data_IF_309446304905
#
_entry.id   IF_309446304905
#
_cell.length_a   1.000
_cell.length_b   1.000
_cell.length_c   1.000
_cell.angle_alpha   90.00
_cell.angle_beta   90.00
_cell.angle_gamma   90.00
#
_symmetry.space_group_name_H-M   'P 1'
#
loop_
_entity.id
_entity.type
_entity.pdbx_description
1 polymer ?
#
# COMPACT_ATOMS: atom_id res chain seq x y z
N UNK A 1 -2.86 15.12 -0.13
CA UNK A 1 -1.65 15.66 -1.48
C UNK A 1 -0.99 14.37 -1.83
N UNK A 2 -0.44 13.84 -0.68
CA UNK A 2 0.18 12.44 -1.02
C UNK A 2 -0.47 11.59 -2.29
N UNK A 3 -1.77 11.64 -1.67
CA UNK A 3 -2.69 10.41 -2.69
C UNK A 3 -3.10 11.07 -3.59
N UNK A 4 -2.96 12.42 -4.17
CA UNK A 4 -3.06 12.68 -5.45
C UNK A 4 -1.80 12.91 -6.46
N UNK A 5 -0.40 12.94 -5.63
CA UNK A 5 0.76 12.31 -6.13
C UNK A 5 1.11 11.52 -6.30
N UNK A 6 0.35 10.31 -5.46
CA UNK A 6 0.35 9.15 -5.55
C UNK A 6 -0.48 8.76 -6.90
N UNK A 7 -1.38 8.92 -7.06
CA UNK A 7 -2.27 8.86 -8.32
C UNK A 7 -1.93 9.67 -9.71
N UNK A 8 -1.10 10.15 -9.65
CA UNK A 8 -0.32 11.18 -11.18
C UNK A 8 0.39 9.98 -11.79
N UNK A 9 0.00 10.02 -13.14
CA UNK A 9 1.07 8.89 -13.62
C UNK A 9 2.25 9.30 -14.04
N UNK A 10 2.49 10.89 -13.85
CA UNK A 10 3.41 11.57 -14.03
C UNK A 10 4.71 11.30 -12.63
N UNK A 11 4.39 10.74 -11.87
CA UNK A 11 5.63 10.54 -10.54
C UNK A 11 6.04 9.41 -10.93
N UNK A 12 7.08 10.07 -10.15
CA UNK A 12 8.19 8.71 -10.53
C UNK A 12 8.20 7.43 -9.72
N UNK A 13 7.29 6.95 -9.61
CA UNK A 13 6.81 5.50 -9.57
C UNK A 13 6.28 4.71 -10.77
N UNK A 14 5.61 5.67 -11.15
CA UNK A 14 5.08 5.47 -12.71
C UNK A 14 6.23 5.33 -14.00
N UNK A 15 7.11 6.45 -13.58
CA UNK A 15 7.70 6.67 -14.77
C UNK A 15 9.06 5.64 -14.96
N UNK A 16 9.12 5.35 -13.60
CA UNK A 16 10.54 4.02 -13.47
C UNK A 16 9.88 2.67 -13.29
N UNK A 17 9.04 2.26 -13.70
CA UNK A 17 8.59 1.17 -13.66
C UNK A 17 8.02 0.27 -12.34
N UNK A 18 7.81 1.07 -11.15
CA UNK A 18 7.73 0.91 -9.78
C UNK A 18 6.15 0.68 -9.90
N UNK A 19 5.44 0.99 -10.03
CA UNK A 19 3.97 1.45 -10.15
C UNK A 19 3.66 1.09 -11.62
N UNK A 20 2.67 0.11 -11.87
CA UNK A 20 2.17 0.13 -13.25
C UNK A 20 0.31 -0.20 -12.76
N UNK A 21 -0.25 -0.72 -13.95
CA UNK A 21 -2.01 -1.33 -13.88
C UNK A 21 -1.92 -2.72 -13.57
N UNK A 22 -0.66 -3.52 -13.40
CA UNK A 22 -0.82 -4.95 -12.77
C UNK A 22 -0.10 -4.76 -11.75
N UNK A 23 0.62 -3.61 -10.85
CA UNK A 23 1.47 -4.04 -9.38
C UNK A 23 -0.01 -3.96 -7.96
N UNK A 24 0.86 -4.38 -7.38
CA UNK A 24 0.17 -5.12 -5.90
C UNK A 24 0.67 -3.92 -4.90
N UNK A 25 -0.21 -3.67 -4.05
CA UNK A 25 0.54 -2.51 -2.79
C UNK A 25 -0.15 -2.93 -1.72
N UNK A 26 0.86 -2.71 -0.77
CA UNK A 26 0.22 -2.97 0.70
C UNK A 26 0.58 -1.28 1.35
N UNK A 27 -0.42 -0.64 1.67
CA UNK A 27 -0.16 0.20 2.68
C UNK A 27 -0.65 0.27 4.63
N UNK A 28 0.56 0.36 4.56
CA UNK A 28 0.86 0.06 6.26
C UNK A 28 0.33 1.69 7.41
N UNK A 29 -0.83 0.95 8.39
CA UNK A 29 -1.50 2.47 9.06
C UNK A 29 -2.08 3.18 7.60
N UNK A 30 -2.68 3.04 7.45
CA UNK A 30 -3.88 3.22 6.55
C UNK A 30 -5.05 4.17 7.18
N UNK A 31 -4.92 4.28 8.68
CA UNK A 31 -6.05 4.58 9.09
C UNK A 31 -7.38 4.77 9.07
N UNK A 32 -8.07 5.47 9.43
CA UNK A 32 -9.95 5.12 9.01
C UNK A 32 -10.29 5.88 7.32
N UNK A 33 -8.90 6.77 7.18
CA UNK A 33 -10.20 7.32 5.45
C UNK A 33 -9.79 7.02 4.37
N UNK A 34 -8.95 5.78 3.82
CA UNK A 34 -8.57 4.68 2.89
C UNK A 34 -8.37 5.82 1.41
N UNK A 35 -7.82 7.24 2.24
CA UNK A 35 -7.79 8.44 0.77
C UNK A 35 -6.98 7.88 0.05
N UNK A 36 -5.54 7.09 0.16
CA UNK A 36 -4.64 6.94 -0.29
C UNK A 36 -5.23 5.09 -1.41
N UNK A 37 -5.57 4.84 -0.89
CA UNK A 37 -6.53 3.81 -1.84
C UNK A 37 -7.57 4.30 -2.52
N UNK A 38 -8.17 4.91 -2.16
CA UNK A 38 -8.92 5.72 -3.17
C UNK A 38 -8.63 6.10 -4.52
N UNK A 39 -7.66 7.19 -4.14
CA UNK A 39 -7.05 7.52 -5.21
C UNK A 39 -6.08 6.76 -6.37
N UNK A 40 -4.98 5.77 -5.42
CA UNK A 40 -4.04 4.75 -6.36
C UNK A 40 -4.65 3.39 -6.63
N UNK A 41 -5.56 2.98 -6.04
CA UNK A 41 -6.03 1.82 -6.37
C UNK A 41 -6.68 1.54 -7.67
N UNK A 42 -7.77 2.32 -8.15
CA UNK A 42 -8.29 2.37 -9.45
C UNK A 42 -7.24 2.20 -10.65
N UNK A 43 -5.97 2.70 -9.88
CA UNK A 43 -4.91 2.64 -11.08
C UNK A 43 -3.91 1.31 -10.94
N UNK A 44 -4.11 0.84 -9.90
CA UNK A 44 -3.39 -1.02 -9.96
C UNK A 44 -4.20 -1.72 -9.73
N UNK A 45 -3.30 -2.91 -9.65
CA UNK A 45 -4.46 -4.37 -10.11
C UNK A 45 -5.42 -4.64 -8.85
N UNK A 46 -4.54 -4.38 -7.65
CA UNK A 46 -4.46 -5.02 -5.82
C UNK A 46 -4.01 -3.48 -5.57
N UNK A 47 -4.92 -3.17 -4.43
CA UNK A 47 -4.75 -2.50 -3.15
C UNK A 47 -4.61 -2.93 -1.91
N UNK A 48 -4.21 -3.20 -1.17
CA UNK A 48 -4.28 -3.85 0.43
C UNK A 48 -4.04 -2.99 1.63
N UNK A 49 -5.09 -2.52 2.41
CA UNK A 49 -5.11 -1.51 3.01
C UNK A 49 -4.62 -2.17 4.66
N UNK A 50 -4.18 -1.93 5.68
CA UNK A 50 -3.73 -2.56 6.37
C UNK A 50 -3.53 -1.73 8.04
N UNK A 51 -4.04 -1.98 9.10
CA UNK A 51 -3.97 -1.23 10.56
C UNK A 51 -4.51 -2.43 11.44
N UNK A 52 -4.94 -1.35 12.88
CA UNK A 52 -4.94 -2.51 13.52
C UNK A 52 -6.79 -2.99 13.78
N UNK A 53 -7.53 -3.99 13.99
CA UNK A 53 -8.46 -4.06 14.09
C UNK A 53 -9.35 -3.45 13.75
N UNK A 54 -9.57 -2.61 14.81
CA UNK A 54 -10.93 -1.89 15.39
C UNK A 54 -11.07 -0.38 14.58
N UNK A 55 -10.15 -0.66 13.42
CA UNK A 55 -10.03 0.79 12.05
C UNK A 55 -11.31 0.03 11.05
N UNK A 56 -11.15 -1.30 10.92
CA UNK A 56 -11.87 -1.97 9.95
C UNK A 56 -13.14 -1.14 9.69
N UNK A 57 -13.99 -1.27 10.33
CA UNK A 57 -15.43 -1.01 10.44
C UNK A 57 -15.32 0.51 9.24
N UNK A 58 -14.24 1.52 10.06
CA UNK A 58 -14.38 2.71 9.73
C UNK A 58 -14.13 2.93 8.26
N UNK A 59 -12.88 2.19 7.85
CA UNK A 59 -12.66 1.85 6.50
C UNK A 59 -13.47 1.62 5.74
N UNK A 60 -14.19 0.02 5.41
CA UNK A 60 -15.02 0.02 5.07
C UNK A 60 -15.99 0.74 4.98
N UNK A 61 -16.81 1.29 5.79
CA UNK A 61 -17.46 2.44 5.86
C UNK A 61 -17.07 3.50 4.91
N UNK A 62 -16.13 4.16 4.80
CA UNK A 62 -15.49 5.44 4.10
C UNK A 62 -15.28 4.22 2.54
N UNK A 63 -14.84 3.44 2.23
CA UNK A 63 -14.78 2.86 0.96
C UNK A 63 -16.32 2.30 0.57
N UNK A 64 -17.06 2.35 1.17
CA UNK A 64 -18.12 1.77 0.25
C UNK A 64 -18.94 3.16 0.38
N UNK A 65 -19.30 4.06 0.94
CA UNK A 65 -19.45 5.52 0.84
C UNK A 65 -18.71 6.33 -0.24
N UNK A 66 -17.53 6.01 -1.10
CA UNK A 66 -17.13 6.53 -2.06
C UNK A 66 -16.36 5.08 -3.21
N UNK A 67 -17.73 4.11 -2.59
CA UNK A 67 -17.62 3.40 -4.30
C UNK A 67 -18.88 4.31 -5.02
N UNK A 68 -18.43 4.63 -6.23
CA UNK A 68 -19.45 4.96 -7.38
C UNK A 68 -20.68 3.84 -7.60
N UNK A 69 -21.62 4.66 -8.22
CA UNK A 69 -23.06 3.75 -7.96
C UNK A 69 -22.54 1.95 -8.81
N UNK A 70 -23.20 1.08 -8.77
CA UNK A 70 -22.99 0.18 -9.36
C UNK A 70 -23.17 0.01 -10.47
N UNK A 71 -22.52 -0.24 -11.71
CA UNK A 71 -22.59 0.02 -13.30
C UNK A 71 -24.26 -0.72 -13.32
N UNK A 72 -25.04 0.12 -14.14
CA UNK A 72 -26.92 -0.38 -14.60
C UNK A 72 -26.59 -1.75 -14.56
N UNK A 73 -27.58 -2.72 -14.02
CA UNK A 73 -27.86 -4.17 -14.99
C UNK A 73 -28.20 -3.50 -15.67
N UNK A 74 -28.13 -4.03 -16.64
CA UNK A 74 -29.28 -4.82 -18.25
C UNK A 74 -30.37 -5.18 -17.70
N UNK A 75 -31.78 -4.46 -17.95
CA UNK A 75 -32.96 -4.98 -17.60
C UNK A 75 -33.02 -6.25 -18.17
N UNK A 76 -32.27 -7.72 -17.41
CA UNK A 76 -32.57 -8.97 -18.10
C UNK A 76 -34.08 -9.38 -17.35
N UNK A 77 -35.06 -10.04 -16.93
CA UNK A 77 -36.12 -10.42 -16.52
C UNK A 77 -35.62 -11.70 -16.54
N UNK A 78 -35.54 -12.27 -14.66
CA UNK A 78 -35.93 -13.82 -14.59
C UNK A 78 -36.00 -13.96 -13.25
N UNK A 79 -37.13 -14.82 -12.83
CA UNK A 79 -37.61 -15.25 -11.56
C UNK A 79 -36.34 -16.11 -10.88
N UNK A 80 -36.66 -16.15 -9.36
CA UNK A 80 -35.35 -16.81 -9.04
C UNK A 80 -35.16 -16.50 -7.36
N UNK A 81 -36.00 -16.79 -6.38
CA UNK A 81 -35.74 -16.75 -5.04
C UNK A 81 -34.36 -18.20 -4.42
N UNK A 82 -33.84 -17.19 -4.09
CA UNK A 82 -32.52 -17.58 -3.27
C UNK A 82 -31.66 -17.46 -2.59
N UNK A 83 -31.77 -17.59 -1.11
CA UNK A 83 -30.95 -16.74 -0.41
C UNK A 83 -30.01 -17.60 -0.19
N UNK A 84 -28.72 -16.35 -0.56
CA UNK A 84 -27.34 -17.23 -0.33
C UNK A 84 -26.48 -15.89 0.50
N UNK A 85 -26.08 -15.27 1.39
CA UNK A 85 -24.92 -14.53 1.61
C UNK A 85 -23.63 -14.70 1.19
N UNK A 86 -23.19 -13.55 0.00
CA UNK A 86 -22.03 -14.01 -0.31
C UNK A 86 -21.24 -12.61 -0.88
N UNK A 87 -20.54 -12.66 0.01
CA UNK A 87 -19.42 -11.65 -0.57
C UNK A 87 -19.10 -10.85 -2.16
N UNK A 88 -19.88 -10.18 -2.90
CA UNK A 88 -19.89 -9.91 -4.33
C UNK A 88 -18.39 -9.25 -3.99
N UNK A 89 -17.42 -9.56 -4.48
CA UNK A 89 -16.61 -9.16 -5.35
C UNK A 89 -17.22 -8.60 -6.68
N UNK A 90 -17.21 -7.33 -7.06
CA UNK A 90 -17.39 -6.42 -7.94
C UNK A 90 -16.37 -6.28 -8.74
N UNK A 91 -16.03 -6.88 -9.45
CA UNK A 91 -15.08 -7.19 -10.92
C UNK A 91 -15.62 -6.33 -11.87
N UNK A 92 -16.12 -4.58 -11.11
CA UNK A 92 -15.41 -3.83 -12.33
C UNK A 92 -14.28 -3.41 -12.75
N UNK A 93 -13.92 -2.48 -13.95
CA UNK A 93 -12.73 -2.37 -14.80
C UNK A 93 -11.51 -1.41 -13.88
N UNK A 94 -11.62 -1.50 -12.44
CA UNK A 94 -10.47 -1.09 -11.32
C UNK A 94 -9.77 -1.80 -10.89
N UNK A 95 -8.77 -1.29 -10.30
CA UNK A 95 -8.22 -2.75 -9.19
C UNK A 95 -8.81 -2.70 -7.74
N UNK A 96 -8.53 -4.42 -7.37
CA UNK A 96 -9.46 -4.53 -5.96
C UNK A 96 -8.75 -3.92 -5.19
N UNK A 97 -10.08 -2.86 -3.84
CA UNK A 97 -9.34 -2.79 -3.00
C UNK A 97 -9.89 -3.42 -1.55
N UNK A 98 -8.52 -3.86 -0.49
CA UNK A 98 -9.28 -4.38 0.71
C UNK A 98 -8.77 -4.52 1.53
N UNK A 99 -9.30 -4.24 3.16
CA UNK A 99 -8.76 -4.03 4.45
C UNK A 99 -8.19 -5.58 4.78
N UNK A 100 -7.17 -5.28 5.32
CA UNK A 100 -6.44 -6.50 6.34
C UNK A 100 -6.04 -6.25 7.65
N UNK A 101 -6.67 -6.79 8.67
CA UNK A 101 -5.83 -6.14 9.94
C UNK A 101 -4.26 -6.64 10.02
N UNK A 102 -3.27 -5.82 10.64
CA UNK A 102 -2.54 -5.95 10.75
C UNK A 102 -1.69 -5.51 12.27
N UNK A 103 -1.63 -6.06 13.03
CA UNK A 103 -0.61 -5.33 14.35
C UNK A 103 1.00 -5.71 14.12
N UNK A 104 1.60 -4.43 13.86
CA UNK A 104 2.87 -4.32 13.45
C UNK A 104 4.18 -5.18 14.67
N UNK A 105 3.45 -5.10 15.82
CA UNK A 105 4.00 -5.83 17.15
C UNK A 105 3.84 -7.15 17.24
N UNK A 106 2.49 -8.04 16.88
CA UNK A 106 2.06 -9.16 17.10
C UNK A 106 2.22 -9.67 15.59
N UNK A 107 1.58 -9.56 14.68
CA UNK A 107 2.08 -9.75 13.38
C UNK A 107 2.93 -10.32 12.60
N UNK A 108 3.08 -11.40 11.61
CA UNK A 108 4.00 -11.21 10.40
C UNK A 108 3.74 -11.66 9.31
N UNK A 109 3.69 -10.62 8.41
CA UNK A 109 3.56 -10.68 7.03
C UNK A 109 3.52 -11.83 6.40
N UNK A 110 2.08 -12.04 5.45
CA UNK A 110 2.71 -13.53 4.78
C UNK A 110 1.89 -13.24 3.28
N UNK A 111 2.32 -14.24 2.75
CA UNK A 111 1.97 -13.93 1.41
C UNK A 111 0.19 -13.99 1.29
N UNK A 112 -0.19 -14.36 2.11
CA UNK A 112 -1.74 -14.68 2.44
C UNK A 112 -2.72 -12.87 1.74
N UNK A 113 -1.36 -12.12 2.70
CA UNK A 113 -2.18 -10.45 2.40
C UNK A 113 -2.22 -10.14 1.28
N UNK A 114 -1.95 -10.63 -0.47
CA UNK A 114 -2.26 -10.45 -1.40
C UNK A 114 -3.48 -11.21 -1.48
N UNK A 115 -4.22 -11.88 -1.10
CA UNK A 115 -5.69 -12.63 -1.26
C UNK A 115 -5.04 -13.69 -1.88
N UNK A 116 -6.22 -14.60 -1.44
CA UNK A 116 -5.86 -16.48 -1.66
C UNK A 116 -6.05 -17.03 -3.21
N UNK A 117 -6.59 -15.62 -3.93
CA UNK A 117 -6.77 -15.88 -5.47
C UNK A 117 -5.35 -14.90 -6.43
N UNK A 118 -4.78 -14.12 -6.01
CA UNK A 118 -3.70 -13.15 -6.43
C UNK A 118 -2.50 -13.99 -7.15
N UNK A 119 -2.69 -13.85 -8.46
CA UNK A 119 -1.21 -14.27 -9.01
C UNK A 119 -0.14 -13.96 -8.39
N UNK A 120 -0.26 -12.74 -8.26
CA UNK A 120 1.06 -12.37 -7.32
C UNK A 120 1.20 -12.49 -5.80
N UNK A 121 1.98 -12.63 -5.07
CA UNK A 121 2.60 -13.75 -3.44
C UNK A 121 3.09 -12.86 -3.15
N UNK A 122 3.34 -11.19 -3.72
CA UNK A 122 4.72 -10.41 -3.40
C UNK A 122 3.63 -9.02 -3.44
N UNK A 123 4.44 -7.72 -2.77
CA UNK A 123 3.70 -6.54 -3.16
C UNK A 123 4.96 -5.80 -4.06
N UNK A 124 4.21 -4.63 -5.22
CA UNK A 124 5.06 -4.17 -5.48
C UNK A 124 5.83 -3.06 -4.50
N UNK A 125 4.60 -2.53 -3.71
CA UNK A 125 5.40 -1.14 -2.96
C UNK A 125 4.34 -1.65 -1.91
N UNK A 126 5.31 -1.45 -0.86
CA UNK A 126 4.55 -0.74 0.57
C UNK A 126 4.77 0.62 0.99
N UNK A 127 3.13 1.11 1.30
CA UNK A 127 3.33 2.58 1.72
C UNK A 127 3.03 2.58 2.90
N UNK A 128 3.89 3.81 3.46
CA UNK A 128 3.76 4.37 5.10
C UNK A 128 3.32 5.67 4.93
N UNK A 129 1.84 5.96 5.28
CA UNK A 129 1.72 7.51 4.86
C UNK A 129 1.53 8.25 6.21
N UNK A 130 2.49 9.24 7.19
CA UNK A 130 2.55 10.06 8.10
C UNK A 130 2.22 8.92 9.39
N UNK A 131 2.27 7.48 9.58
CA UNK A 131 2.02 6.30 10.17
C UNK A 131 3.08 6.33 11.44
N UNK A 132 4.57 6.77 11.11
CA UNK A 132 5.70 7.06 12.44
C UNK A 132 5.16 8.09 12.93
N UNK A 133 4.72 8.20 14.31
CA UNK A 133 5.03 9.22 15.19
C UNK A 133 5.19 8.98 16.14
N UNK A 134 5.33 7.68 16.70
CA UNK A 134 5.90 7.15 18.39
C UNK A 134 7.01 6.34 17.92
N UNK A 135 7.57 6.76 18.83
CA UNK A 135 9.10 6.09 19.03
C UNK A 135 9.28 4.35 18.94
N UNK A 136 8.22 3.95 19.90
CA UNK A 136 7.99 2.86 20.26
C UNK A 136 7.64 1.61 19.01
N UNK A 137 6.58 2.42 17.68
CA UNK A 137 6.44 1.76 16.69
C UNK A 137 7.34 1.65 15.73
N UNK A 138 8.22 2.47 15.77
CA UNK A 138 9.74 2.41 14.52
C UNK A 138 10.04 0.76 14.29
N UNK A 139 10.69 0.06 15.50
CA UNK A 139 11.72 -1.01 15.27
C UNK A 139 10.20 -2.13 14.43
N UNK A 140 8.63 -2.12 15.14
CA UNK A 140 8.18 -3.25 14.76
C UNK A 140 7.50 -2.76 13.11
N UNK A 141 7.35 -1.11 12.74
CA UNK A 141 7.19 -0.76 11.31
C UNK A 141 7.85 -1.58 10.39
N UNK A 142 9.57 -1.08 10.97
CA UNK A 142 11.08 -1.29 10.21
C UNK A 142 10.67 -2.34 9.86
N UNK A 143 10.17 -3.61 11.24
CA UNK A 143 10.31 -5.17 10.76
C UNK A 143 9.28 -5.62 9.96
N UNK A 144 8.29 -4.95 9.81
CA UNK A 144 7.46 -5.31 8.95
C UNK A 144 7.31 -4.89 7.22
N UNK A 145 7.76 -3.99 7.40
CA UNK A 145 8.73 -3.22 5.70
C UNK A 145 9.45 -4.34 5.06
N UNK A 146 10.09 -4.92 6.74
CA UNK A 146 11.46 -6.15 6.19
C UNK A 146 10.82 -7.38 5.87
N UNK A 147 10.04 -7.89 5.98
CA UNK A 147 8.82 -8.63 5.83
C UNK A 147 8.60 -9.09 4.98
N UNK A 148 7.57 -7.96 4.59
CA UNK A 148 6.96 -7.68 3.47
C UNK A 148 7.54 -7.47 2.25
N UNK A 149 9.36 -7.09 2.53
CA UNK A 149 10.03 -7.43 0.77
C UNK A 149 10.60 -8.65 0.80
N UNK A 150 10.82 -9.29 1.73
CA UNK A 150 11.28 -10.57 1.54
C UNK A 150 10.20 -11.54 0.90
N UNK A 151 8.90 -11.25 1.11
CA UNK A 151 8.02 -11.75 0.34
C UNK A 151 8.41 -11.61 -1.06
N UNK A 152 9.29 -10.93 -1.52
CA UNK A 152 8.92 -10.93 -3.12
C UNK A 152 10.43 -11.56 -3.49
N UNK A 153 11.29 -12.06 -2.39
CA UNK A 153 12.54 -12.90 -2.95
C UNK A 153 11.84 -14.20 -2.58
N UNK A 154 11.14 -14.78 -1.69
CA UNK A 154 10.57 -15.63 -1.81
C UNK A 154 9.95 -16.07 -3.10
N UNK A 155 9.03 -15.15 -3.84
CA UNK A 155 8.47 -15.05 -5.01
C UNK A 155 8.69 -15.13 -6.26
N UNK A 156 10.40 -15.11 -6.16
CA UNK A 156 11.48 -15.09 -7.24
C UNK A 156 11.73 -17.11 -7.96
N UNK A 157 11.12 -17.61 -7.00
CA UNK A 157 11.60 -18.99 -7.54
C UNK A 157 10.47 -19.82 -8.29
N UNK A 158 9.95 -19.12 -9.59
CA UNK A 158 9.47 -19.48 -10.55
C UNK A 158 10.06 -20.59 -11.30
N UNK A 159 9.36 -21.58 -12.05
CA UNK A 159 9.91 -22.61 -12.63
C UNK A 159 11.06 -21.97 -13.59
N UNK A 160 12.19 -22.25 -14.62
CA UNK A 160 13.53 -22.23 -15.08
C UNK A 160 13.31 -21.14 -16.19
N UNK A 161 13.65 -20.08 -15.69
CA UNK A 161 13.81 -18.74 -16.71
C UNK A 161 12.82 -18.01 -16.55
N UNK A 162 12.17 -17.25 -15.94
CA UNK A 162 11.54 -16.11 -15.59
C UNK A 162 12.23 -14.70 -15.26
N UNK A 163 11.56 -13.85 -16.13
CA UNK A 163 12.63 -12.39 -15.49
C UNK A 163 12.47 -12.36 -13.97
N UNK A 164 13.98 -11.90 -13.36
CA UNK A 164 13.90 -11.28 -12.45
C UNK A 164 12.88 -10.11 -12.19
N UNK A 165 12.16 -10.52 -10.92
CA UNK A 165 11.01 -8.98 -10.70
C UNK A 165 11.75 -8.06 -9.98
N UNK A 166 11.48 -6.84 -10.60
CA UNK A 166 12.09 -5.62 -9.59
C UNK A 166 11.70 -5.79 -8.09
N UNK A 167 12.82 -5.34 -7.15
CA UNK A 167 12.38 -5.44 -5.68
C UNK A 167 11.39 -5.05 -5.44
N UNK A 168 10.68 -5.13 -4.23
CA UNK A 168 9.61 -4.90 -3.48
C UNK A 168 10.24 -2.96 -2.77
N UNK A 169 9.55 -1.88 -3.14
CA UNK A 169 9.86 -1.18 -2.62
C UNK A 169 9.19 -0.33 -1.79
N UNK A 170 9.44 0.45 -0.27
CA UNK A 170 9.14 0.77 0.20
C UNK A 170 9.02 2.09 0.36
N UNK A 171 7.77 3.30 0.72
CA UNK A 171 7.66 4.75 0.51
C UNK A 171 7.13 5.12 1.17
N UNK A 172 7.96 5.88 1.90
CA UNK A 172 7.66 6.29 3.07
C UNK A 172 7.45 8.17 3.14
N UNK A 173 6.41 8.47 3.84
CA UNK A 173 6.12 9.49 3.26
C UNK A 173 5.49 10.11 5.03
N UNK A 174 6.45 11.42 5.49
CA UNK A 174 6.20 12.13 6.48
C UNK A 174 5.89 13.35 6.87
N UNK A 175 5.27 13.57 7.86
CA UNK A 175 5.73 15.17 8.69
C UNK A 175 6.56 15.17 9.35
N UNK A 176 7.55 16.24 9.32
CA UNK A 176 8.66 16.33 10.21
C UNK A 176 8.14 17.06 11.52
N UNK A 177 7.84 16.53 12.38
CA UNK A 177 6.97 17.01 13.44
C UNK A 177 8.34 16.62 14.72
N UNK A 178 9.01 15.63 14.46
CA UNK A 178 9.58 15.67 15.77
C UNK A 178 11.11 14.31 15.13
N UNK A 179 12.68 15.63 15.25
CA UNK A 179 13.44 14.87 14.22
C UNK A 179 14.00 13.34 15.36
N UNK A 180 13.81 13.51 16.37
CA UNK A 180 14.17 12.25 17.15
C UNK A 180 13.38 11.26 16.62
N UNK A 181 12.23 10.71 16.73
CA UNK A 181 11.69 9.97 16.02
C UNK A 181 11.83 9.60 14.24
N UNK A 182 11.71 10.68 13.45
CA UNK A 182 12.43 10.37 12.53
C UNK A 182 14.08 10.13 12.36
N UNK A 183 14.83 10.37 13.19
CA UNK A 183 16.32 9.83 13.01
C UNK A 183 16.80 8.60 13.77
N UNK A 184 15.47 8.14 14.01
CA UNK A 184 15.70 6.65 15.12
C UNK A 184 14.81 5.65 13.99
N UNK A 185 13.41 6.26 13.07
CA UNK A 185 12.79 5.57 11.45
C UNK A 185 14.22 5.06 10.76
N UNK A 186 15.01 6.66 10.68
CA UNK A 186 16.17 6.33 9.77
C UNK A 186 17.18 5.21 10.01
N UNK A 187 17.91 5.05 10.95
CA UNK A 187 18.67 4.48 11.30
C UNK A 187 18.00 3.07 11.50
N UNK A 188 16.89 2.82 11.78
CA UNK A 188 16.17 1.41 12.24
C UNK A 188 15.94 0.79 10.59
N UNK A 189 15.52 1.97 9.73
CA UNK A 189 15.98 1.07 8.39
C UNK A 189 17.25 0.74 7.76
N UNK A 190 18.23 1.54 8.06
CA UNK A 190 19.03 1.33 7.48
C UNK A 190 20.08 0.04 8.38
N UNK A 191 19.87 0.28 10.07
CA UNK A 191 19.75 -1.29 10.65
C UNK A 191 19.65 -2.46 9.72
N UNK A 192 18.33 -2.19 9.54
CA UNK A 192 17.79 -3.31 8.72
C UNK A 192 18.31 -4.09 7.51
N UNK A 193 18.89 -2.97 6.60
CA UNK A 193 19.72 -3.62 5.30
C UNK A 193 19.27 -2.64 4.64
N UNK A 194 18.29 -1.56 4.62
CA UNK A 194 17.24 -1.17 3.56
C UNK A 194 18.19 0.40 3.05
N UNK A 195 18.70 0.37 1.77
CA UNK A 195 18.58 1.57 0.80
C UNK A 195 17.63 2.84 1.03
N UNK A 196 18.22 3.83 1.68
CA UNK A 196 17.35 4.80 1.70
C UNK A 196 17.49 5.93 1.01
N UNK A 197 16.45 6.42 -0.14
CA UNK A 197 16.72 7.92 -1.05
C UNK A 197 15.75 9.10 -0.14
N UNK A 198 15.87 9.66 -0.09
CA UNK A 198 14.94 11.31 -0.24
C UNK A 198 14.33 11.32 -1.49
N UNK A 199 12.88 11.50 -1.94
CA UNK A 199 12.68 12.03 -3.18
C UNK A 199 12.94 13.20 -3.24
N UNK A 200 13.64 13.89 -4.92
CA UNK A 200 14.06 15.37 -4.52
C UNK A 200 12.46 16.57 -4.09
N UNK A 201 12.57 17.24 -3.61
CA UNK A 201 11.65 18.74 -3.64
C UNK A 201 11.01 18.46 -5.13
N UNK A 202 11.74 18.71 -6.27
CA UNK A 202 11.46 18.77 -7.86
C UNK A 202 10.30 17.81 -8.36
N UNK A 203 10.24 16.62 -7.57
CA UNK A 203 9.51 15.36 -7.74
C UNK A 203 8.40 15.31 -7.13
N UNK A 204 7.98 16.46 -5.70
CA UNK A 204 6.93 16.42 -5.17
C UNK A 204 6.17 17.94 -5.12
N UNK A 205 4.69 17.45 -5.34
CA UNK A 205 3.74 18.93 -5.22
C UNK A 205 4.49 19.92 -4.18
N UNK A 206 4.04 21.11 -3.70
CA UNK A 206 4.86 21.84 -3.40
C UNK A 206 4.02 21.88 -1.69
N UNK A 207 3.26 21.31 -1.86
CA UNK A 207 2.71 20.87 -0.32
C UNK A 207 2.90 19.71 0.42
N UNK A 208 3.84 18.99 0.01
CA UNK A 208 4.51 18.02 0.56
C UNK A 208 6.41 18.39 0.17
N UNK A 209 6.77 18.80 0.09
CA UNK A 209 8.30 19.30 0.04
C UNK A 209 8.48 19.85 1.60
N UNK A 210 10.22 19.69 1.66
CA UNK A 210 10.62 19.62 2.80
C UNK A 210 10.96 21.02 3.31
N UNK A 211 10.69 22.03 2.79
CA UNK A 211 9.94 23.76 3.53
C UNK A 211 8.54 23.44 3.71
N UNK A 212 8.05 23.13 3.58
CA UNK A 212 6.54 22.49 3.93
C UNK A 212 6.82 21.48 5.23
N UNK A 213 7.86 21.16 5.24
CA UNK A 213 8.24 20.15 7.02
C UNK A 213 7.24 18.64 6.16
N UNK A 214 7.19 18.54 5.12
CA UNK A 214 7.76 17.02 4.74
C UNK A 214 8.27 16.87 4.18
N UNK A 215 8.49 15.27 4.09
CA UNK A 215 9.66 14.27 3.26
C UNK A 215 9.13 13.18 2.76
N UNK A 216 9.96 12.55 1.80
CA UNK A 216 9.29 11.47 1.18
C UNK A 216 10.20 10.33 0.82
N UNK A 217 10.36 9.31 1.21
CA UNK A 217 11.91 8.35 1.23
C UNK A 217 11.36 7.25 0.60
N UNK A 218 12.02 6.83 -0.18
CA UNK A 218 11.76 5.20 -1.23
C UNK A 218 13.22 4.56 -0.70
N UNK A 219 13.06 3.61 -0.19
CA UNK A 219 13.22 2.11 0.32
C UNK A 219 13.74 1.28 -0.38
N UNK A 220 15.23 0.72 -0.38
CA UNK A 220 14.42 -0.87 -1.28
C UNK A 220 15.66 -1.95 -0.52
N UNK A 221 15.29 -3.10 0.24
CA UNK A 221 16.63 -4.22 0.23
C UNK A 221 16.80 -5.03 -0.91
N UNK A 222 18.29 -4.25 -1.12
CA UNK A 222 19.07 -5.37 -2.12
C UNK A 222 19.21 -6.29 -2.07
#
# INVERSE_FOLDING_TARGET
>A
MVASWLASPKNVLFRTGVLSASSTVLELGCGVSALVALALGPLVSRYVLSDQPYVARFVEQNLDQNRGPPPARPAGKSRGRGKASTSSSSSGAGGSIAFHPLDWEADVPTAELTGRRAAARSFDLVLGCDCVYNEALVPPFAQTCLDVCRLRSADGGGPEGGAVRPPCVCLVAQQLRDPEIFEAWLREFCRKGFRVWRVPDGELPEGIRSNMGFVVHVCVLP
#
